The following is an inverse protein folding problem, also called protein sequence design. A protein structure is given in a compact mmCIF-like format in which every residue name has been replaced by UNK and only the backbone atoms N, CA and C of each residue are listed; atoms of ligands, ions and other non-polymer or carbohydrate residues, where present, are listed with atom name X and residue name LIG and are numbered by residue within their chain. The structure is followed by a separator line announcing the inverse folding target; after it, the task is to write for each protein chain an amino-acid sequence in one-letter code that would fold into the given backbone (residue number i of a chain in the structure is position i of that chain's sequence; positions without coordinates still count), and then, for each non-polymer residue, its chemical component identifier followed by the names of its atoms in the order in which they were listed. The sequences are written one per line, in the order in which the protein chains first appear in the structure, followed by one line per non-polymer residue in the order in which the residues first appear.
data_IF_707890313385
#
_entry.id   IF_707890313385
#
_cell.length_a   1.000
_cell.length_b   1.000
_cell.length_c   1.000
_cell.angle_alpha   90.00
_cell.angle_beta   90.00
_cell.angle_gamma   90.00
#
_symmetry.space_group_name_H-M   'P 1'
#
loop_
_entity.id
_entity.type
_entity.pdbx_description
1 polymer ?
#
# COMPACT_ATOMS: atom_id res chain seq x y z
N UNK A 1 18.09 56.47 -31.12
CA UNK A 1 18.18 55.81 -29.92
C UNK A 1 18.02 54.05 -30.29
N UNK A 2 19.09 53.91 -30.05
CA UNK A 2 19.12 52.00 -31.12
C UNK A 2 18.91 51.38 -29.35
N UNK A 3 17.61 50.67 -29.43
CA UNK A 3 17.35 49.79 -28.39
C UNK A 3 18.53 48.98 -28.55
N UNK A 4 19.64 48.62 -26.94
CA UNK A 4 20.37 47.59 -27.75
C UNK A 4 20.21 46.43 -28.11
N UNK A 5 20.61 45.59 -28.61
CA UNK A 5 20.50 44.30 -29.40
C UNK A 5 19.64 43.08 -28.31
N UNK A 6 20.94 43.35 -26.99
CA UNK A 6 21.12 42.12 -26.02
C UNK A 6 19.40 42.47 -24.99
N UNK A 7 18.72 43.97 -24.97
CA UNK A 7 17.92 43.87 -24.10
C UNK A 7 16.45 43.75 -25.10
N UNK A 8 16.24 43.48 -26.68
CA UNK A 8 15.45 42.70 -26.88
C UNK A 8 15.41 40.73 -27.30
N UNK A 9 16.55 41.01 -27.00
CA UNK A 9 16.76 38.97 -26.48
C UNK A 9 16.47 39.02 -25.33
N UNK A 10 16.66 39.99 -24.51
CA UNK A 10 16.07 39.65 -22.85
C UNK A 10 14.20 39.54 -22.72
N UNK A 11 14.39 40.62 -23.51
CA UNK A 11 12.55 40.61 -23.60
C UNK A 11 12.01 39.24 -24.43
N UNK A 12 12.54 38.78 -25.16
CA UNK A 12 11.76 37.93 -25.91
C UNK A 12 11.93 36.24 -24.87
N UNK A 13 12.95 36.11 -24.21
CA UNK A 13 13.31 35.10 -23.15
C UNK A 13 12.14 35.18 -21.72
N UNK A 14 11.92 36.59 -21.88
CA UNK A 14 11.52 36.90 -20.39
C UNK A 14 9.53 36.68 -21.04
N UNK A 15 9.20 36.98 -22.03
CA UNK A 15 7.99 36.63 -23.07
C UNK A 15 7.80 35.05 -23.45
N UNK A 16 9.06 34.30 -23.36
CA UNK A 16 8.60 32.84 -23.58
C UNK A 16 8.56 32.61 -22.42
N UNK A 17 9.42 32.82 -21.34
CA UNK A 17 8.81 32.09 -20.02
C UNK A 17 7.97 32.24 -19.37
N UNK A 18 7.39 33.52 -19.37
CA UNK A 18 5.88 34.23 -18.75
C UNK A 18 4.89 33.54 -20.08
N UNK A 19 4.67 33.08 -21.30
CA UNK A 19 3.95 32.10 -21.58
C UNK A 19 3.91 30.71 -21.21
N UNK A 20 4.91 30.30 -20.71
CA UNK A 20 5.46 28.60 -20.79
C UNK A 20 4.77 28.98 -19.67
N UNK A 21 4.69 29.98 -18.43
CA UNK A 21 4.12 29.92 -17.06
C UNK A 21 2.98 29.52 -17.23
N UNK A 22 2.43 30.54 -18.07
CA UNK A 22 0.73 30.76 -18.10
C UNK A 22 0.30 29.32 -18.68
N UNK A 23 0.60 29.04 -19.89
CA UNK A 23 0.50 27.60 -20.06
C UNK A 23 0.31 26.13 -19.20
N UNK A 24 1.46 26.19 -18.35
CA UNK A 24 1.79 25.48 -16.54
C UNK A 24 -0.09 25.68 -16.29
N UNK A 25 0.32 27.04 -15.71
CA UNK A 25 -0.71 27.38 -14.91
C UNK A 25 -2.54 26.97 -15.47
N UNK A 26 -2.63 27.48 -16.80
CA UNK A 26 -3.84 27.00 -17.28
C UNK A 26 -4.08 25.27 -17.42
N UNK A 27 -2.81 24.73 -17.39
CA UNK A 27 -3.50 22.90 -17.62
C UNK A 27 -3.02 22.71 -16.03
N UNK A 28 -2.65 23.13 -14.84
CA UNK A 28 -3.34 22.88 -13.64
C UNK A 28 -4.84 23.18 -12.97
N UNK A 29 -4.89 24.19 -13.76
CA UNK A 29 -6.21 24.94 -13.29
C UNK A 29 -7.43 23.98 -13.98
N UNK A 30 -7.25 23.41 -15.33
CA UNK A 30 -7.83 22.14 -15.87
C UNK A 30 -7.92 20.93 -15.29
N UNK A 31 -6.63 20.66 -14.67
CA UNK A 31 -6.71 19.11 -13.79
C UNK A 31 -6.95 19.18 -12.08
N UNK A 32 -7.15 20.68 -11.81
CA UNK A 32 -7.98 20.87 -10.56
C UNK A 32 -9.86 21.13 -11.43
N UNK A 33 -9.87 21.49 -12.23
CA UNK A 33 -11.84 21.35 -12.00
C UNK A 33 -11.97 20.35 -12.46
N UNK A 34 -11.05 19.41 -12.89
CA UNK A 34 -11.60 18.32 -13.59
C UNK A 34 -11.94 17.18 -12.32
N UNK A 35 -10.06 17.28 -11.26
CA UNK A 35 -10.75 16.65 -9.79
C UNK A 35 -12.15 16.99 -9.05
N UNK A 36 -12.27 18.28 -9.27
CA UNK A 36 -13.43 18.32 -8.48
C UNK A 36 -14.65 17.88 -8.97
N UNK A 37 -15.10 17.58 -10.38
CA UNK A 37 -15.90 17.51 -11.17
C UNK A 37 -16.31 15.96 -10.76
N UNK A 38 -14.81 15.01 -10.52
CA UNK A 38 -15.09 13.56 -10.11
C UNK A 38 -15.31 13.60 -8.83
N UNK A 39 -14.87 14.42 -7.88
CA UNK A 39 -15.07 13.98 -6.17
C UNK A 39 -16.77 14.58 -6.42
N UNK A 40 -17.45 15.76 -6.58
CA UNK A 40 -18.51 15.63 -6.96
C UNK A 40 -19.74 14.05 -7.22
N UNK A 41 -19.55 14.03 -8.76
CA UNK A 41 -19.83 13.05 -9.16
C UNK A 41 -19.90 12.09 -8.32
N UNK A 42 -18.65 11.69 -7.23
CA UNK A 42 -18.11 10.38 -6.35
C UNK A 42 -19.21 10.57 -5.12
N UNK A 43 -19.36 11.70 -4.99
CA UNK A 43 -20.04 12.11 -3.17
C UNK A 43 -21.72 11.68 -3.75
N UNK A 44 -22.06 12.30 -4.88
CA UNK A 44 -23.26 12.08 -5.42
C UNK A 44 -23.80 10.51 -5.37
N UNK A 45 -22.98 9.95 -5.58
CA UNK A 45 -22.69 8.36 -6.14
C UNK A 45 -22.60 7.42 -4.62
N UNK A 46 -21.70 8.49 -4.16
CA UNK A 46 -21.67 7.70 -2.35
C UNK A 46 -22.80 7.70 -1.65
N UNK A 47 -23.39 8.71 -2.01
CA UNK A 47 -24.86 9.19 -1.20
C UNK A 47 -25.67 8.38 -1.27
N UNK A 48 -26.14 8.02 -2.47
CA UNK A 48 -27.00 7.69 -3.12
C UNK A 48 -26.82 6.04 -3.33
N UNK A 49 -25.92 5.99 -3.89
CA UNK A 49 -25.54 4.19 -4.10
C UNK A 49 -24.96 3.44 -3.26
N UNK A 50 -23.33 3.67 -3.25
CA UNK A 50 -22.53 3.03 -2.95
C UNK A 50 -22.82 2.83 -1.34
N UNK A 51 -22.93 3.70 -0.63
CA UNK A 51 -23.17 3.72 1.08
C UNK A 51 -24.69 2.55 1.15
N UNK A 52 -25.79 3.15 0.77
CA UNK A 52 -26.55 2.29 1.27
C UNK A 52 -26.52 0.49 1.00
N UNK A 53 -25.86 0.75 -0.66
CA UNK A 53 -25.70 -0.81 -0.48
C UNK A 53 -24.69 -1.25 -0.05
N UNK A 54 -23.67 -0.60 0.22
CA UNK A 54 -22.01 -1.20 1.09
C UNK A 54 -23.26 -1.76 2.64
N UNK A 55 -23.64 -0.67 3.30
CA UNK A 55 -24.37 -0.85 4.42
C UNK A 55 -25.22 -2.25 4.64
N UNK A 56 -26.02 -2.57 3.39
CA UNK A 56 -26.83 -3.58 3.62
C UNK A 56 -26.47 -4.55 3.25
N UNK A 57 -25.21 -4.89 2.77
CA UNK A 57 -24.36 -6.11 2.32
C UNK A 57 -23.59 -6.33 3.69
N UNK A 58 -23.12 -5.17 3.80
CA UNK A 58 -22.13 -5.43 5.56
C UNK A 58 -23.48 -5.83 6.15
N UNK A 59 -24.24 -5.28 6.87
CA UNK A 59 -25.33 -5.85 7.84
C UNK A 59 -25.63 -7.06 7.18
N UNK A 60 -25.43 -7.52 6.45
CA UNK A 60 -26.58 -9.06 5.90
C UNK A 60 -25.24 -9.98 6.30
N UNK A 61 -24.19 -9.68 6.46
CA UNK A 61 -22.97 -10.77 6.63
C UNK A 61 -22.99 -10.71 8.34
N UNK A 62 -23.13 -9.68 8.82
CA UNK A 62 -22.88 -9.43 10.12
C UNK A 62 -24.12 -10.52 11.17
N UNK A 63 -25.30 -10.23 10.42
CA UNK A 63 -26.65 -10.69 10.88
C UNK A 63 -26.61 -12.36 10.80
N UNK A 64 -26.20 -12.71 9.53
CA UNK A 64 -25.91 -14.03 9.23
C UNK A 64 -24.74 -14.61 9.99
N UNK A 65 -23.82 -13.95 10.48
CA UNK A 65 -22.67 -14.65 11.22
C UNK A 65 -22.86 -14.52 13.11
N UNK A 66 -24.16 -13.32 13.22
CA UNK A 66 -24.68 -13.80 14.48
C UNK A 66 -25.66 -15.15 15.10
N UNK A 67 -25.81 -15.56 14.38
CA UNK A 67 -26.13 -17.39 14.12
C UNK A 67 -25.31 -17.88 14.40
N UNK A 68 -23.71 -17.74 14.30
CA UNK A 68 -22.43 -18.77 14.39
C UNK A 68 -22.15 -18.49 15.86
N UNK A 69 -22.55 -19.84 16.85
CA UNK A 69 -21.61 -20.36 17.79
C UNK A 69 -20.33 -19.96 17.98
N UNK A 70 -19.51 -20.78 17.04
CA UNK A 70 -18.06 -21.18 17.01
C UNK A 70 -17.31 -19.91 15.97
N UNK A 71 -16.20 -18.97 16.88
CA UNK A 71 -15.37 -18.24 16.39
C UNK A 71 -14.94 -18.31 15.36
N UNK A 72 -14.03 -19.22 15.26
CA UNK A 72 -13.67 -19.56 14.09
C UNK A 72 -13.85 -19.76 13.42
N UNK A 73 -15.45 -20.53 13.12
CA UNK A 73 -16.57 -20.58 11.51
C UNK A 73 -16.87 -19.43 11.05
N UNK A 74 -17.55 -18.49 12.53
CA UNK A 74 -17.93 -16.93 12.17
C UNK A 74 -16.74 -16.26 11.74
N UNK A 75 -15.41 -16.09 12.14
CA UNK A 75 -14.73 -15.22 11.31
C UNK A 75 -14.26 -15.80 9.56
N UNK A 76 -14.40 -17.28 9.75
CA UNK A 76 -14.27 -18.02 8.12
C UNK A 76 -15.44 -17.19 7.51
N UNK A 77 -16.67 -17.71 8.11
CA UNK A 77 -17.54 -17.00 7.17
C UNK A 77 -17.59 -15.36 7.08
N UNK A 78 -17.01 -14.64 7.40
CA UNK A 78 -16.68 -13.23 7.38
C UNK A 78 -16.19 -13.05 6.16
N UNK A 79 -14.50 -14.24 6.10
CA UNK A 79 -13.54 -14.30 5.30
C UNK A 79 -13.99 -14.90 4.12
N UNK A 80 -14.76 -15.85 3.94
CA UNK A 80 -15.37 -15.81 2.55
C UNK A 80 -16.30 -14.79 1.92
N UNK A 81 -17.07 -14.20 2.68
CA UNK A 81 -17.99 -13.10 2.51
C UNK A 81 -16.82 -12.14 1.74
N UNK A 82 -16.14 -11.25 2.36
CA UNK A 82 -14.87 -10.56 2.30
C UNK A 82 -14.13 -10.43 0.65
N UNK A 83 -14.08 -12.37 0.74
CA UNK A 83 -13.34 -12.43 -0.42
C UNK A 83 -13.90 -12.77 -1.87
N UNK A 84 -15.23 -13.21 -1.48
CA UNK A 84 -16.32 -13.52 -2.30
C UNK A 84 -16.39 -12.22 -3.49
N UNK A 85 -16.46 -12.95 -4.76
CA UNK A 85 -16.45 -11.66 -5.96
C UNK A 85 -15.27 -10.55 -6.24
N UNK A 86 -14.40 -10.81 -5.20
CA UNK A 86 -13.52 -10.00 -5.00
C UNK A 86 -12.30 -9.56 -5.95
N UNK A 87 -12.33 -8.46 -6.70
CA UNK A 87 -10.98 -8.46 -8.20
C UNK A 87 -10.05 -7.51 -6.97
N UNK A 88 -8.90 -8.53 -7.37
CA UNK A 88 -7.76 -8.40 -6.78
C UNK A 88 -6.82 -7.90 -7.67
N UNK A 89 -6.42 -6.62 -7.41
CA UNK A 89 -6.07 -5.98 -8.82
C UNK A 89 -4.31 -6.44 -9.33
N UNK A 90 -3.60 -7.49 -8.26
CA UNK A 90 -2.34 -7.75 -8.31
C UNK A 90 -2.70 -8.89 -9.07
N UNK A 91 -3.86 -9.88 -9.17
CA UNK A 91 -3.77 -11.10 -9.53
C UNK A 91 -4.67 -11.57 -10.63
N UNK A 92 -5.34 -10.41 -10.90
CA UNK A 92 -6.45 -10.70 -11.60
C UNK A 92 -6.63 -11.04 -12.99
N UNK A 93 -5.29 -10.44 -13.40
CA UNK A 93 -4.49 -10.48 -14.81
C UNK A 93 -4.15 -12.00 -15.16
N UNK A 94 -3.68 -12.69 -13.84
CA UNK A 94 -2.84 -13.59 -14.31
C UNK A 94 -3.50 -14.95 -13.98
N UNK A 95 -4.80 -14.77 -13.05
CA UNK A 95 -5.16 -16.00 -12.53
C UNK A 95 -6.83 -16.05 -12.94
N UNK A 96 -7.06 -15.05 -13.07
CA UNK A 96 -9.18 -15.10 -13.38
C UNK A 96 -9.40 -14.67 -14.80
N UNK A 97 -8.82 -13.36 -15.00
CA UNK A 97 -9.16 -12.75 -16.81
C UNK A 97 -7.65 -11.81 -17.57
N UNK A 98 -7.03 -12.44 -18.35
CA UNK A 98 -5.85 -12.25 -19.13
C UNK A 98 -6.35 -11.14 -19.84
N UNK A 99 -7.22 -11.08 -20.01
CA UNK A 99 -7.79 -9.20 -20.99
C UNK A 99 -7.70 -8.36 -19.84
N UNK A 100 -8.29 -8.63 -18.43
CA UNK A 100 -7.60 -7.68 -17.57
C UNK A 100 -7.08 -6.26 -17.45
N UNK A 101 -8.28 -5.29 -17.59
CA UNK A 101 -7.31 -3.49 -17.76
C UNK A 101 -7.49 -2.68 -16.54
N UNK A 102 -6.62 -2.08 -16.44
CA UNK A 102 -7.21 -0.69 -15.64
C UNK A 102 -6.64 0.21 -15.99
N UNK A 103 -7.00 1.11 -15.78
CA UNK A 103 -7.09 2.78 -15.79
C UNK A 103 -7.77 3.93 -15.09
N UNK A 104 -6.78 5.01 -14.84
CA UNK A 104 -7.10 6.07 -14.03
C UNK A 104 -8.37 7.10 -14.73
N UNK A 105 -9.23 7.27 -14.08
CA UNK A 105 -10.34 8.31 -14.50
C UNK A 105 -9.52 9.65 -14.12
N UNK A 106 -9.12 10.24 -13.44
CA UNK A 106 -7.80 11.20 -13.02
C UNK A 106 -6.91 11.79 -13.02
N UNK A 107 -6.38 11.43 -14.48
CA UNK A 107 -5.05 11.39 -14.81
C UNK A 107 -4.77 12.86 -14.69
N UNK A 108 -3.71 13.30 -14.23
CA UNK A 108 -2.60 12.66 -13.96
C UNK A 108 -2.72 12.34 -12.37
N UNK A 109 -3.79 13.11 -11.87
CA UNK A 109 -4.10 12.85 -9.99
C UNK A 109 -4.19 11.43 -9.52
N UNK A 110 -5.11 10.72 -10.38
CA UNK A 110 -4.62 8.95 -10.15
C UNK A 110 -5.19 8.55 -8.63
N UNK A 111 -6.29 9.26 -8.02
CA UNK A 111 -7.43 9.34 -7.27
C UNK A 111 -8.31 8.01 -7.12
N UNK A 112 -8.64 8.00 -8.62
CA UNK A 112 -9.87 6.52 -9.10
C UNK A 112 -9.35 5.59 -10.35
N UNK A 113 -9.28 4.59 -9.81
CA UNK A 113 -8.58 3.47 -10.77
C UNK A 113 -9.94 2.31 -11.05
N UNK A 114 -10.46 2.73 -12.25
CA UNK A 114 -11.33 2.14 -12.80
C UNK A 114 -10.33 0.93 -13.55
N UNK A 115 -11.42 -0.40 -13.54
CA UNK A 115 -11.24 -1.68 -13.94
C UNK A 115 -11.88 -2.47 -14.92
N UNK A 116 -11.90 -3.39 -15.84
CA UNK A 116 -12.62 -3.26 -17.64
C UNK A 116 -13.82 -3.99 -16.74
N UNK A 117 -14.19 -4.39 -15.52
CA UNK A 117 -15.44 -5.44 -15.22
C UNK A 117 -16.51 -3.69 -14.59
N UNK A 118 -16.08 -2.10 -14.82
CA UNK A 118 -16.72 -1.35 -13.94
C UNK A 118 -16.71 -1.38 -13.13
N UNK A 119 -15.28 -1.98 -12.30
CA UNK A 119 -15.27 -1.55 -10.83
C UNK A 119 -13.98 -0.33 -10.71
N UNK A 120 -14.65 0.42 -9.22
CA UNK A 120 -13.72 1.36 -9.14
C UNK A 120 -13.46 1.68 -7.64
N UNK A 121 -11.93 2.08 -7.55
CA UNK A 121 -10.73 1.39 -6.43
C UNK A 121 -10.65 3.09 -6.53
N UNK A 122 -10.94 3.70 -4.98
CA UNK A 122 -10.48 5.24 -4.40
C UNK A 122 -8.97 4.67 -4.09
N UNK A 123 -7.99 5.56 -4.35
CA UNK A 123 -6.87 5.19 -4.02
C UNK A 123 -5.71 6.36 -2.98
N UNK A 124 -5.02 5.96 -1.74
CA UNK A 124 -4.80 6.92 -1.17
C UNK A 124 -3.44 7.46 -1.48
N UNK A 125 -2.85 6.80 -2.60
CA UNK A 125 -1.62 7.29 -2.91
C UNK A 125 -1.17 7.41 -4.35
N UNK A 126 -0.97 8.47 -4.61
CA UNK A 126 -0.88 8.76 -6.08
C UNK A 126 0.69 9.94 -5.98
N UNK A 127 1.91 9.40 -6.45
CA UNK A 127 2.88 10.65 -6.22
C UNK A 127 2.59 11.73 -5.92
N UNK A 128 1.49 12.52 -7.13
CA UNK A 128 1.37 13.57 -7.50
C UNK A 128 -0.05 13.61 -6.62
N UNK A 129 -0.81 13.17 -5.62
CA UNK A 129 -1.99 13.36 -4.90
C UNK A 129 -1.01 13.38 -3.48
N UNK A 130 0.28 13.26 -3.46
CA UNK A 130 1.09 13.30 -2.46
C UNK A 130 1.84 14.65 -2.23
N UNK A 131 2.18 15.12 -3.36
CA UNK A 131 2.81 16.08 -3.68
C UNK A 131 2.16 17.67 -3.28
N UNK A 132 0.70 16.81 -3.85
CA UNK A 132 -0.55 18.32 -3.62
C UNK A 132 -1.63 18.34 -2.23
N UNK A 133 -0.97 16.83 -1.37
CA UNK A 133 -2.32 16.73 -0.34
C UNK A 133 -3.35 16.82 -1.04
N UNK A 134 -3.54 16.13 -1.77
CA UNK A 134 -5.00 15.93 -2.04
C UNK A 134 -5.02 14.57 -1.80
N UNK A 135 -6.30 14.08 -0.24
CA UNK A 135 -6.55 12.89 -0.09
C UNK A 135 -8.03 12.49 -0.77
N UNK A 136 -7.68 11.34 -1.16
CA UNK A 136 -8.69 10.40 -1.70
C UNK A 136 -9.96 10.24 -0.55
N UNK A 137 -10.93 10.62 0.02
CA UNK A 137 -11.59 10.53 1.66
C UNK A 137 -12.42 9.25 1.36
N UNK A 138 -12.72 8.42 0.22
CA UNK A 138 -13.11 7.39 -0.10
C UNK A 138 -12.34 5.92 0.14
N UNK A 139 -11.05 6.36 0.00
CA UNK A 139 -10.07 5.14 0.09
C UNK A 139 -10.09 4.27 1.10
N UNK A 140 -9.77 3.45 1.24
CA UNK A 140 -10.28 2.38 2.31
C UNK A 140 -11.46 2.50 3.20
N UNK A 141 -12.76 3.22 2.45
CA UNK A 141 -13.99 3.27 2.73
C UNK A 141 -14.39 2.07 2.76
N UNK A 142 -14.94 0.94 4.18
CA UNK A 142 -15.40 -0.44 3.85
C UNK A 142 -16.80 -0.57 3.03
N UNK A 143 -17.46 0.59 3.46
CA UNK A 143 -19.00 0.46 2.34
C UNK A 143 -18.96 0.28 0.85
N UNK A 144 -17.42 1.33 0.54
CA UNK A 144 -17.00 1.61 -0.41
C UNK A 144 -16.52 -0.09 -1.53
N UNK A 145 -15.40 -0.48 -0.41
CA UNK A 145 -14.99 -1.85 -0.65
C UNK A 145 -15.83 -2.91 -1.12
N UNK A 146 -16.92 -2.88 0.14
CA UNK A 146 -17.84 -3.66 0.28
C UNK A 146 -18.88 -3.51 -1.44
N UNK A 147 -18.96 -2.56 -1.58
CA UNK A 147 -20.13 -2.15 -3.17
C UNK A 147 -19.15 -2.75 -4.15
N UNK A 148 -18.21 -2.39 -4.45
CA UNK A 148 -17.32 -2.40 -5.71
C UNK A 148 -16.83 -4.07 -5.45
N UNK A 149 -16.23 -4.32 -4.93
CA UNK A 149 -15.01 -5.80 -4.22
C UNK A 149 -14.12 -5.74 -5.00
N UNK A 150 -13.86 -4.73 -4.59
CA UNK A 150 -12.13 -4.23 -5.24
C UNK A 150 -11.62 -3.79 -4.51
N UNK A 151 -9.80 -4.18 -4.75
CA UNK A 151 -8.82 -3.61 -4.43
C UNK A 151 -7.54 -4.99 -4.07
N UNK A 152 -6.29 -4.22 -2.80
CA UNK A 152 -5.65 -5.48 -2.48
C UNK A 152 -5.82 -5.84 -1.45
N UNK A 153 -4.43 -6.02 -0.59
CA UNK A 153 -4.55 -6.93 0.57
C UNK A 153 -5.06 -5.82 1.89
N UNK A 154 -4.28 -4.55 1.48
CA UNK A 154 -4.91 -3.42 2.66
C UNK A 154 -6.40 -3.27 2.69
N UNK A 155 -7.51 -2.94 1.52
CA UNK A 155 -9.10 -3.39 1.43
C UNK A 155 -9.35 -3.88 2.00
N UNK A 156 -8.97 -5.62 1.52
CA UNK A 156 -9.79 -6.35 2.11
C UNK A 156 -9.42 -6.97 3.47
N UNK A 157 -8.21 -6.24 4.26
CA UNK A 157 -8.14 -6.17 5.73
C UNK A 157 -8.89 -5.31 6.71
N UNK A 158 -9.09 -4.28 5.84
CA UNK A 158 -10.17 -3.04 6.22
C UNK A 158 -11.78 -3.21 6.36
N UNK A 159 -12.10 -3.76 4.88
CA UNK A 159 -13.39 -4.36 4.97
C UNK A 159 -13.71 -6.11 5.80
N UNK A 160 -12.48 -6.92 6.37
CA UNK A 160 -12.50 -7.69 7.62
C UNK A 160 -12.82 -6.98 8.47
N UNK A 161 -11.57 -6.15 8.69
CA UNK A 161 -11.66 -5.30 10.30
C UNK A 161 -13.02 -4.94 10.79
N UNK A 162 -13.77 -4.00 9.99
CA UNK A 162 -14.98 -3.37 10.13
C UNK A 162 -16.44 -4.66 10.33
N UNK A 163 -16.27 -5.39 9.66
CA UNK A 163 -16.99 -6.66 9.47
C UNK A 163 -17.06 -7.22 11.06
N UNK A 164 -15.99 -7.85 11.17
CA UNK A 164 -15.31 -8.38 12.58
C UNK A 164 -15.87 -7.60 13.57
N UNK A 165 -15.77 -6.18 13.39
CA UNK A 165 -16.22 -5.01 15.04
C UNK A 165 -17.18 -5.44 14.85
N UNK A 166 -18.13 -5.21 13.57
CA UNK A 166 -19.12 -4.90 13.73
C UNK A 166 -20.02 -6.34 14.37
N UNK A 167 -19.62 -7.79 14.09
CA UNK A 167 -19.87 -9.06 14.26
C UNK A 167 -19.61 -9.35 16.09
N UNK A 168 -19.01 -7.90 16.78
CA UNK A 168 -18.65 -7.86 18.12
C UNK A 168 -17.49 -8.43 18.21
N UNK A 169 -16.19 -8.44 17.86
CA UNK A 169 -14.98 -8.63 17.46
C UNK A 169 -13.75 -7.71 17.95
N UNK A 170 -13.04 -7.81 18.96
CA UNK A 170 -11.97 -6.40 18.90
C UNK A 170 -10.85 -6.89 18.12
N UNK A 171 -10.71 -6.01 17.15
CA UNK A 171 -9.87 -5.53 15.87
C UNK A 171 -8.83 -4.95 15.64
N UNK A 172 -7.92 -5.08 14.86
CA UNK A 172 -7.25 -3.83 14.42
C UNK A 172 -6.15 -4.19 12.83
N UNK A 173 -6.36 -3.66 12.16
CA UNK A 173 -5.62 -3.81 10.70
C UNK A 173 -4.08 -3.59 10.92
N UNK A 174 -3.20 -4.90 10.44
CA UNK A 174 -1.39 -4.67 10.66
C UNK A 174 -1.07 -4.40 9.34
N UNK A 175 -0.07 -3.33 9.43
CA UNK A 175 0.70 -3.38 8.18
C UNK A 175 1.85 -3.72 8.08
N UNK A 176 2.60 -4.31 7.34
CA UNK A 176 3.90 -4.72 7.25
C UNK A 176 4.29 -3.82 5.81
N UNK A 177 5.56 -3.28 5.83
CA UNK A 177 6.01 -2.68 5.10
C UNK A 177 7.64 -3.89 4.99
N UNK A 178 7.80 -3.97 3.64
CA UNK A 178 8.52 -5.09 2.98
C UNK A 178 9.70 -4.28 2.15
N UNK A 179 10.51 -4.90 1.95
CA UNK A 179 12.18 -4.37 1.05
C UNK A 179 11.50 -4.30 -0.46
N UNK A 180 10.34 -4.79 -1.21
CA UNK A 180 9.74 -5.07 -2.36
C UNK A 180 8.17 -4.13 -2.48
N UNK A 181 7.66 -4.28 -1.05
CA UNK A 181 6.24 -4.38 -1.10
C UNK A 181 5.77 -3.75 0.32
N UNK A 182 4.45 -4.02 0.16
CA UNK A 182 3.91 -3.87 1.18
C UNK A 182 3.01 -5.11 1.57
N UNK A 183 1.95 -5.56 2.99
CA UNK A 183 1.22 -6.28 3.01
C UNK A 183 0.04 -5.60 4.38
N UNK A 184 -0.87 -6.56 4.36
CA UNK A 184 -1.83 -5.90 5.83
C UNK A 184 -2.73 -7.32 5.87
N UNK A 185 -2.74 -6.74 6.73
CA UNK A 185 -3.83 -8.51 7.87
C UNK A 185 -4.36 -7.59 8.67
N UNK A 186 -5.37 -8.69 9.81
CA UNK A 186 -6.05 -8.17 10.80
C UNK A 186 -5.41 -9.02 11.75
N UNK A 187 -5.39 -8.33 13.11
CA UNK A 187 -5.65 -9.11 14.52
C UNK A 187 -6.89 -9.00 14.84
N UNK A 188 -7.43 -10.14 15.89
CA UNK A 188 -8.84 -10.46 16.39
C UNK A 188 -8.57 -10.96 17.68
N UNK A 189 -9.13 -10.46 18.24
CA UNK A 189 -9.09 -10.67 20.01
C UNK A 189 -10.63 -11.67 19.85
N UNK A 190 -9.96 -13.08 20.57
CA UNK A 190 -10.72 -14.21 21.03
C UNK A 190 -10.39 -14.71 22.20
N UNK A 191 -11.68 -14.38 23.21
CA UNK A 191 -10.69 -15.14 24.48
C UNK A 191 -9.95 -14.85 25.42
N UNK A 192 -9.97 -13.23 24.97
CA UNK A 192 -8.55 -12.58 25.57
C UNK A 192 -6.82 -13.21 24.91
N UNK A 193 -7.49 -13.60 24.00
CA UNK A 193 -5.77 -14.54 22.71
C UNK A 193 -6.24 -13.48 21.37
N UNK A 194 -5.17 -12.93 21.15
CA UNK A 194 -4.72 -12.04 19.80
C UNK A 194 -4.73 -13.11 18.54
N UNK A 195 -5.54 -13.33 17.86
CA UNK A 195 -4.91 -14.12 16.54
C UNK A 195 -5.10 -13.36 15.35
N UNK A 196 -3.85 -13.73 14.46
CA UNK A 196 -3.98 -13.12 13.19
C UNK A 196 -4.89 -13.62 11.84
N UNK A 197 -5.25 -12.79 11.11
CA UNK A 197 -6.35 -13.49 10.14
C UNK A 197 -5.87 -12.45 8.91
N UNK A 198 -5.67 -13.39 7.84
CA UNK A 198 -5.10 -12.86 7.20
C UNK A 198 -6.07 -12.68 5.53
N UNK A 199 -7.14 -12.10 5.13
CA UNK A 199 -8.36 -12.23 4.29
C UNK A 199 -7.67 -12.45 2.95
N UNK A 200 -5.94 -11.80 2.24
CA UNK A 200 -5.47 -12.03 1.35
C UNK A 200 -4.77 -13.55 0.91
N UNK A 201 -4.57 -14.21 2.23
CA UNK A 201 -3.91 -15.78 2.11
C UNK A 201 -5.29 -16.54 1.96
N UNK A 202 -5.73 -15.98 2.95
CA UNK A 202 -7.78 -16.73 2.39
C UNK A 202 -7.87 -16.52 0.67
N UNK A 203 -8.32 -15.06 0.30
CA UNK A 203 -8.19 -15.21 -0.91
C UNK A 203 -7.49 -16.16 -2.13
N UNK A 204 -6.42 -16.00 -1.53
CA UNK A 204 -5.20 -17.14 -2.80
C UNK A 204 -5.52 -18.52 -2.48
N UNK A 205 -5.62 -18.91 -1.12
CA UNK A 205 -5.42 -20.25 -1.48
C UNK A 205 -7.03 -20.84 -1.60
N UNK A 206 -8.30 -20.06 -1.10
CA UNK A 206 -9.51 -20.63 -1.43
C UNK A 206 -10.34 -20.23 -2.42
N UNK A 207 -9.86 -19.25 -3.69
CA UNK A 207 -10.41 -18.70 -4.43
C UNK A 207 -9.07 -18.65 -5.84
N UNK A 208 -8.14 -18.52 -5.40
CA UNK A 208 -7.33 -18.94 -6.42
C UNK A 208 -6.17 -20.55 -6.58
N UNK A 209 -6.90 -21.57 -5.41
CA UNK A 209 -5.90 -22.56 -5.28
C UNK A 209 -4.67 -22.97 -5.24
N UNK A 210 -4.02 -22.00 -4.41
CA UNK A 210 -2.65 -21.69 -4.17
C UNK A 210 -2.29 -22.68 -3.15
N UNK A 211 -1.95 -23.71 -3.32
CA UNK A 211 -1.72 -24.83 -2.10
C UNK A 211 -0.89 -24.10 -1.00
N UNK A 212 0.07 -23.83 -1.69
CA UNK A 212 1.86 -23.11 -0.30
C UNK A 212 0.73 -21.94 1.14
N UNK A 213 -0.49 -21.47 0.69
CA UNK A 213 -1.13 -20.49 1.71
C UNK A 213 -1.96 -21.32 2.44
N UNK A 214 -2.14 -22.73 2.43
CA UNK A 214 -2.92 -23.44 2.98
C UNK A 214 -2.46 -23.17 4.57
N UNK A 215 -3.38 -23.02 5.49
CA UNK A 215 -3.49 -22.88 6.92
C UNK A 215 -2.71 -21.75 6.91
N UNK A 216 -2.22 -20.92 6.01
CA UNK A 216 -1.66 -19.60 6.36
C UNK A 216 -2.20 -17.98 6.94
N UNK A 217 -3.71 -18.35 6.92
CA UNK A 217 -4.50 -17.23 6.62
C UNK A 217 -4.93 -17.24 8.28
N UNK A 218 -4.55 -18.07 9.21
CA UNK A 218 -5.00 -17.56 10.48
C UNK A 218 -4.37 -18.49 11.26
N UNK A 219 -4.35 -17.82 13.02
CA UNK A 219 -3.35 -18.56 13.54
C UNK A 219 -2.99 -17.50 14.92
N UNK A 220 -1.68 -17.91 15.22
CA UNK A 220 -1.23 -17.10 16.17
C UNK A 220 -0.09 -16.04 15.80
N UNK A 221 -0.18 -15.00 16.14
CA UNK A 221 0.77 -14.07 15.53
C UNK A 221 2.32 -14.45 15.39
N UNK A 222 2.94 -14.93 16.39
CA UNK A 222 4.03 -16.05 16.60
C UNK A 222 4.32 -17.11 15.34
N UNK A 223 2.94 -17.73 14.94
CA UNK A 223 3.30 -18.62 13.76
C UNK A 223 2.81 -17.82 12.75
N UNK A 224 2.96 -16.36 12.06
CA UNK A 224 2.28 -15.94 10.97
C UNK A 224 3.88 -16.05 10.17
N UNK A 225 4.23 -16.83 9.18
CA UNK A 225 5.62 -17.33 8.44
C UNK A 225 5.61 -16.69 7.52
N UNK A 226 4.89 -15.46 6.47
CA UNK A 226 4.38 -15.89 5.28
C UNK A 226 5.57 -15.09 4.40
N UNK A 227 6.25 -14.23 5.41
CA UNK A 227 7.76 -13.40 4.60
C UNK A 227 8.73 -14.26 4.98
N UNK A 228 9.56 -14.32 4.62
CA UNK A 228 11.51 -14.34 5.33
C UNK A 228 11.42 -12.96 6.02
N UNK A 229 12.47 -13.38 7.62
CA UNK A 229 12.13 -12.05 8.10
C UNK A 229 13.47 -10.67 8.01
N UNK A 230 14.32 -11.05 6.14
CA UNK A 230 14.90 -10.26 5.48
C UNK A 230 14.42 -9.59 5.01
N UNK A 231 13.01 -10.00 4.61
CA UNK A 231 12.33 -8.98 3.99
C UNK A 231 11.21 -8.04 4.86
N UNK A 232 10.63 -8.54 6.25
CA UNK A 232 10.12 -7.06 7.07
C UNK A 232 11.35 -6.02 7.05
N UNK A 233 10.74 -4.71 7.09
CA UNK A 233 11.08 -3.60 7.61
C UNK A 233 10.80 -3.14 8.68
N UNK A 234 8.92 -3.28 8.63
CA UNK A 234 8.45 -2.96 10.05
C UNK A 234 7.13 -3.68 9.74
N UNK A 235 6.36 -3.61 10.78
CA UNK A 235 5.38 -4.19 11.03
C UNK A 235 4.49 -3.18 12.07
N UNK A 236 3.44 -2.16 11.87
CA UNK A 236 3.09 -1.38 12.42
C UNK A 236 1.13 -1.45 12.66
N UNK A 237 0.84 -1.29 13.85
CA UNK A 237 -0.59 -1.03 14.03
C UNK A 237 -1.19 -0.38 13.20
N UNK A 238 -2.40 -0.32 11.77
CA UNK A 238 -2.88 0.42 11.41
C UNK A 238 -3.10 1.58 12.23
N UNK A 239 -3.88 1.62 12.92
CA UNK A 239 -4.49 2.72 13.46
C UNK A 239 -4.31 3.13 14.85
N UNK A 240 -3.30 3.05 15.33
CA UNK A 240 -1.80 3.67 16.31
C UNK A 240 -0.88 3.91 15.77
N UNK A 241 -0.16 3.33 14.21
CA UNK A 241 1.28 3.31 13.99
C UNK A 241 2.51 2.37 14.97
N UNK A 242 2.16 2.56 15.94
CA UNK A 242 2.87 1.82 16.92
C UNK A 242 3.54 0.44 16.24
N UNK A 243 4.94 0.63 16.20
CA UNK A 243 5.51 -1.03 16.14
C UNK A 243 5.76 -1.81 16.86
N UNK A 244 5.00 -2.94 16.34
CA UNK A 244 4.90 -4.05 16.82
C UNK A 244 5.26 -5.58 16.27
N UNK A 245 6.17 -5.50 15.88
CA UNK A 245 7.06 -6.32 15.75
C UNK A 245 7.68 -7.62 16.37
N UNK A 246 7.48 -6.82 18.11
CA UNK A 246 7.94 -8.01 18.90
C UNK A 246 6.62 -9.12 18.67
N UNK A 247 5.44 -8.89 18.54
CA UNK A 247 4.39 -9.63 18.89
C UNK A 247 4.39 -10.60 17.78
N UNK A 248 5.60 -10.53 17.08
CA UNK A 248 6.11 -11.41 15.57
C UNK A 248 7.35 -11.66 15.60
N UNK A 249 7.74 -12.68 16.75
CA UNK A 249 9.47 -12.81 17.33
C UNK A 249 10.04 -13.46 15.64
N UNK A 250 9.53 -14.24 14.79
CA UNK A 250 10.09 -15.00 13.49
C UNK A 250 10.83 -13.38 12.78
N UNK A 251 10.14 -12.80 12.92
CA UNK A 251 10.40 -11.23 11.49
C UNK A 251 11.38 -10.53 12.31
N UNK A 252 11.62 -11.35 14.06
CA UNK A 252 12.98 -10.03 14.69
C UNK A 252 14.45 -11.24 13.83
N UNK A 253 14.71 -9.68 12.73
CA UNK A 253 16.45 -10.23 12.37
C UNK A 253 17.11 -9.84 13.65
N UNK A 254 18.06 -10.58 14.19
CA UNK A 254 19.10 -11.08 14.50
C UNK A 254 19.49 -9.75 14.40
N UNK A 255 19.37 -8.70 14.15
CA UNK A 255 20.44 -7.06 14.13
C UNK A 255 21.55 -7.21 14.62
N UNK A 256 21.79 -8.49 15.46
CA UNK A 256 22.93 -8.45 16.57
C UNK A 256 24.28 -8.91 15.49
N UNK A 257 24.20 -9.36 14.20
CA UNK A 257 25.48 -9.89 14.25
C UNK A 257 26.01 -9.35 12.46
N UNK A 258 25.45 -8.40 12.15
CA UNK A 258 26.35 -7.71 10.73
C UNK A 258 26.97 -6.58 11.29
N UNK A 259 26.60 -5.80 12.17
CA UNK A 259 27.10 -4.46 12.94
C UNK A 259 28.73 -5.02 13.18
N UNK A 260 28.94 -6.23 13.76
CA UNK A 260 30.08 -6.87 14.34
C UNK A 260 31.16 -6.80 12.44
N UNK A 261 30.44 -7.45 11.98
CA UNK A 261 31.50 -7.82 10.75
C UNK A 261 31.82 -6.77 9.91
N UNK A 262 30.43 -5.68 9.40
CA UNK A 262 31.08 -4.47 8.86
C UNK A 262 31.94 -3.54 9.62
N UNK A 263 31.91 -3.73 11.01
CA UNK A 263 33.62 -3.16 11.92
C UNK A 263 34.64 -3.59 11.87
N UNK A 264 34.57 -4.80 11.45
CA UNK A 264 36.01 -5.77 11.77
C UNK A 264 36.56 -5.72 10.32
N UNK A 265 36.03 -5.67 9.50
CA UNK A 265 36.77 -5.30 7.72
C UNK A 265 36.61 -4.37 7.85
N UNK A 266 36.32 -3.22 8.19
CA UNK A 266 37.25 -1.85 8.20
C UNK A 266 38.32 -1.99 9.21
N UNK A 267 38.59 -2.46 10.07
CA UNK A 267 39.60 -2.63 11.01
C UNK A 267 40.77 -3.30 10.55
N UNK A 268 40.48 -4.33 9.75
CA UNK A 268 41.34 -5.55 9.44
C UNK A 268 42.41 -4.75 8.03
N UNK A 269 41.64 -3.75 7.51
CA UNK A 269 42.18 -2.27 5.96
C UNK A 269 43.46 -1.51 6.92
N UNK A 270 43.07 -1.20 7.99
CA UNK A 270 44.28 -0.13 8.39
C UNK A 270 45.68 -1.32 9.06
N UNK A 271 45.64 -2.14 7.84
CA UNK A 271 47.57 -2.48 8.37
C UNK A 271 48.47 -1.55 7.32
N UNK A 272 49.06 -0.97 8.83
CA UNK A 272 50.16 0.03 8.27
C UNK A 272 50.99 -0.27 6.96
N UNK A 273 51.25 0.44 5.65
CA UNK A 273 52.36 0.13 4.96
C UNK A 273 53.95 -0.04 5.63
N UNK A 274 54.25 -1.79 5.15
CA UNK A 274 55.44 -1.55 5.65
C UNK A 274 56.59 -0.60 5.37
N UNK A 275 57.46 0.07 5.74
CA UNK A 275 58.13 1.31 5.38
C UNK A 275 59.48 0.88 4.90
N UNK A 276 58.96 0.26 3.52
CA UNK A 276 60.49 -0.20 2.69
C UNK A 276 60.28 0.32 1.76
N UNK A 277 59.37 0.66 1.20
CA UNK A 277 59.04 1.68 -0.41
C UNK A 277 59.34 3.59 -0.41
N UNK A 278 59.40 3.78 0.51
CA UNK A 278 60.25 5.23 0.31
C UNK A 278 61.73 5.32 -0.22
N UNK A 279 62.02 4.34 -0.39
CA UNK A 279 63.62 5.07 -1.19
C UNK A 279 63.61 5.02 -2.50
N UNK A 280 62.92 5.00 -3.41
CA UNK A 280 62.91 4.77 -4.86
C UNK A 280 62.25 6.02 -5.62
N UNK A 281 62.09 7.28 -5.20
CA UNK A 281 61.42 8.12 -5.65
C UNK A 281 62.81 9.84 -5.90
N UNK A 282 63.55 9.42 -6.05
CA UNK A 282 64.79 10.37 -5.33
C UNK A 282 66.09 9.97 -6.51
N UNK A 283 66.04 10.13 -7.53
CA UNK A 283 66.69 10.25 -8.57
C UNK A 283 65.71 9.82 -9.99
N UNK A 284 65.92 10.87 -10.77
CA UNK A 284 66.21 10.93 -12.23
C UNK A 284 65.70 12.51 -12.86
N UNK A 285 66.38 12.99 -12.78
CA UNK A 285 66.15 14.16 -13.93
C UNK A 285 67.45 14.54 -14.68
N UNK A 286 67.94 14.42 -15.84
CA UNK A 286 68.62 14.97 -16.60
C UNK A 286 68.28 16.27 -17.53
N UNK A 287 68.83 17.46 -17.69
CA UNK A 287 69.20 18.48 -18.35
C UNK A 287 68.66 17.90 -19.97
#
# INVERSE_FOLDING_TARGET
MSINKHNKILMNVIFVIIVFLYIILLFFITISQSAEQIDSYFSIQYENEIYPIGVREICSIVNKTEAIDNDTEKLEAIAEWVSANFTYILFEKEYFNPNYTKEYLDHPINRYLYDSYGKIRPEVHSPISQVFRIPNEYANNPYWIAYYKMGGCGELAVLFEDVANKSGYNTRAIRATLTKNNHAWVEVEVHDKWYFFDPTNYYVYHLMDVKRYNNTWFGKPEEYSIFSASQIQSIVDGNTRENVIERYPQFKQERRKNIKSINMKKIERITIPNSTEIRKLVNTQPL
#
